data_IF_171512271978
#
_entry.id   IF_171512271978
#
_cell.length_a   1.000
_cell.length_b   1.000
_cell.length_c   1.000
_cell.angle_alpha   90.00
_cell.angle_beta   90.00
_cell.angle_gamma   90.00
#
_symmetry.space_group_name_H-M   'P 1'
#
loop_
_entity.id
_entity.type
_entity.pdbx_description
1 polymer ?
#
# COMPACT_ATOMS: atom_id res chain seq x y z
N UNK A 1 -19.92 12.98 3.95
CA UNK A 1 -19.67 11.70 4.61
C UNK A 1 -20.38 10.01 3.92
N UNK A 2 -19.45 9.53 3.36
CA UNK A 2 -19.19 8.44 2.98
C UNK A 2 -19.31 7.02 3.92
N UNK A 3 -20.09 5.84 3.52
CA UNK A 3 -20.34 5.07 5.03
C UNK A 3 -18.53 4.32 5.49
N UNK A 4 -17.87 5.00 5.09
CA UNK A 4 -16.26 4.88 5.74
C UNK A 4 -16.00 5.42 6.55
N UNK A 5 -16.13 6.73 5.99
CA UNK A 5 -16.39 7.96 7.54
C UNK A 5 -17.14 7.66 8.48
N UNK A 6 -18.02 7.30 8.20
CA UNK A 6 -19.19 6.72 9.25
C UNK A 6 -18.31 5.64 10.49
N UNK A 7 -17.81 4.75 9.67
CA UNK A 7 -17.51 3.69 10.48
C UNK A 7 -15.89 4.08 11.39
N UNK A 8 -15.83 4.80 10.72
CA UNK A 8 -13.99 5.68 11.19
C UNK A 8 -14.27 6.12 12.10
N UNK A 9 -15.62 7.10 11.63
CA UNK A 9 -16.00 7.71 13.36
C UNK A 9 -17.06 7.38 14.54
N UNK A 10 -17.54 6.26 14.17
CA UNK A 10 -17.68 5.32 15.46
C UNK A 10 -16.65 4.58 15.89
N UNK A 11 -15.38 4.19 15.42
CA UNK A 11 -14.60 3.19 15.86
C UNK A 11 -13.64 4.85 16.76
N UNK A 12 -13.81 5.76 16.41
CA UNK A 12 -12.85 6.56 17.54
C UNK A 12 -13.69 6.99 18.20
N UNK A 13 -15.32 7.09 18.00
CA UNK A 13 -16.47 7.41 19.42
C UNK A 13 -16.17 6.25 20.16
N UNK A 14 -16.09 5.02 20.11
CA UNK A 14 -15.82 3.61 20.94
C UNK A 14 -14.91 3.79 21.42
N UNK A 15 -13.62 4.20 21.14
CA UNK A 15 -12.27 4.17 21.88
C UNK A 15 -12.32 5.18 22.63
N UNK A 16 -12.96 6.50 22.41
CA UNK A 16 -13.00 7.40 23.32
C UNK A 16 -14.32 6.80 24.57
N UNK A 17 -15.61 6.51 24.12
CA UNK A 17 -15.86 5.96 25.30
C UNK A 17 -15.22 4.66 25.95
N UNK A 18 -14.52 3.90 25.16
CA UNK A 18 -13.61 3.10 26.02
C UNK A 18 -12.98 3.55 27.11
N UNK A 19 -12.20 4.54 26.54
CA UNK A 19 -10.77 5.20 27.49
C UNK A 19 -11.57 5.91 28.90
N UNK A 20 -12.76 6.65 28.52
CA UNK A 20 -13.64 7.28 29.42
C UNK A 20 -14.45 6.29 30.64
N UNK A 21 -14.41 4.86 30.37
CA UNK A 21 -15.14 4.23 30.75
C UNK A 21 -13.80 3.17 31.85
N UNK A 22 -13.12 3.14 31.26
CA UNK A 22 -12.27 2.56 31.60
C UNK A 22 -10.75 3.13 32.66
N UNK A 23 -10.84 4.36 32.21
CA UNK A 23 -9.78 5.28 32.46
C UNK A 23 -8.64 5.18 33.01
N UNK A 24 -8.09 6.69 32.55
CA UNK A 24 -6.86 6.92 32.34
C UNK A 24 -5.44 5.32 32.54
N UNK A 25 -5.72 4.93 33.56
CA UNK A 25 -4.30 4.22 34.11
C UNK A 25 -4.52 2.89 33.01
N UNK A 26 -6.15 2.22 33.42
CA UNK A 26 -5.90 0.93 32.55
C UNK A 26 -6.07 1.27 30.97
N UNK A 27 -6.54 2.28 30.74
CA UNK A 27 -6.37 2.89 28.77
C UNK A 27 -4.59 3.14 28.70
N UNK A 28 -4.00 3.64 29.57
CA UNK A 28 -2.57 3.95 29.43
C UNK A 28 -1.85 2.55 28.90
N UNK A 29 -2.07 1.72 30.36
CA UNK A 29 -1.64 0.47 30.16
C UNK A 29 -1.59 -0.28 29.21
N UNK A 30 -3.04 -0.52 28.71
CA UNK A 30 -3.32 -1.35 27.59
C UNK A 30 -3.15 -0.82 26.08
N UNK A 31 -2.96 0.42 25.86
CA UNK A 31 -2.36 1.19 24.85
C UNK A 31 -0.75 1.11 24.91
N UNK A 32 0.19 1.26 26.36
CA UNK A 32 1.62 0.50 25.62
C UNK A 32 1.65 -0.89 26.06
N UNK A 33 0.91 -1.62 26.01
CA UNK A 33 1.18 -3.06 26.02
C UNK A 33 0.58 -3.07 24.50
N UNK A 34 -0.04 -2.91 24.00
CA UNK A 34 -0.67 -3.06 22.49
C UNK A 34 0.38 -2.94 21.43
N UNK A 35 0.87 -1.52 21.84
CA UNK A 35 2.08 -0.87 20.91
C UNK A 35 3.42 -1.59 21.33
N UNK A 36 3.84 -1.37 22.74
CA UNK A 36 5.17 -2.73 23.01
C UNK A 36 4.99 -3.76 22.38
N UNK A 37 3.87 -4.82 22.19
CA UNK A 37 3.53 -5.88 21.65
C UNK A 37 3.41 -5.94 19.92
N UNK A 38 3.32 -4.62 19.47
CA UNK A 38 3.69 -4.69 18.00
C UNK A 38 5.15 -4.20 17.75
N UNK A 39 5.67 -3.40 18.62
CA UNK A 39 7.28 -3.19 18.20
C UNK A 39 7.97 -4.52 18.69
N UNK A 40 7.79 -5.02 19.79
CA UNK A 40 8.78 -6.49 19.64
C UNK A 40 8.51 -7.72 18.92
N UNK A 41 7.31 -7.69 18.49
CA UNK A 41 7.12 -8.43 17.68
C UNK A 41 7.77 -8.33 16.36
N UNK A 42 7.83 -7.37 15.86
CA UNK A 42 8.26 -6.27 15.01
C UNK A 42 10.16 -6.68 15.20
N UNK A 43 10.53 -6.73 15.87
CA UNK A 43 11.85 -7.25 16.17
C UNK A 43 11.96 -8.51 15.89
N UNK A 44 10.85 -9.66 16.56
CA UNK A 44 11.43 -10.89 16.75
C UNK A 44 10.95 -11.79 15.42
N UNK A 45 9.47 -11.43 14.99
CA UNK A 45 8.47 -12.06 14.06
C UNK A 45 9.74 -13.03 13.11
N UNK A 46 11.05 -12.52 12.86
CA UNK A 46 12.02 -12.86 11.74
C UNK A 46 12.70 -14.30 12.37
N UNK A 47 13.05 -14.38 13.79
CA UNK A 47 13.44 -15.41 14.64
C UNK A 47 12.70 -16.65 14.03
N UNK A 48 11.41 -15.89 14.59
CA UNK A 48 10.38 -17.44 14.75
C UNK A 48 10.15 -17.29 13.05
N UNK A 49 10.41 -16.91 12.65
CA UNK A 49 10.18 -17.15 10.81
C UNK A 49 10.67 -18.29 10.49
N UNK A 50 12.54 -18.27 10.56
CA UNK A 50 13.28 -19.01 10.72
C UNK A 50 13.15 -20.23 11.34
N UNK A 51 12.49 -20.57 12.07
CA UNK A 51 11.89 -21.48 13.40
C UNK A 51 11.00 -21.98 12.98
N UNK A 52 10.22 -21.67 11.79
CA UNK A 52 9.31 -22.09 11.53
C UNK A 52 9.64 -22.90 10.27
N UNK A 53 9.94 -22.31 8.99
CA UNK A 53 11.22 -22.89 7.65
C UNK A 53 11.67 -24.02 7.99
N UNK A 54 12.12 -24.00 9.45
CA UNK A 54 13.33 -25.32 9.74
C UNK A 54 12.25 -26.46 10.56
N UNK A 55 10.91 -26.16 10.49
CA UNK A 55 10.54 -27.58 11.85
C UNK A 55 9.44 -27.63 11.54
N UNK A 56 8.22 -26.95 10.15
CA UNK A 56 6.93 -27.15 10.39
C UNK A 56 6.23 -26.54 8.74
N UNK A 57 6.78 -25.61 8.24
CA UNK A 57 6.54 -25.27 7.10
C UNK A 57 7.25 -24.22 5.99
N UNK A 58 7.32 -24.66 4.69
CA UNK A 58 8.12 -23.20 3.88
C UNK A 58 6.80 -22.85 3.03
N UNK A 59 7.13 -21.81 2.79
CA UNK A 59 6.18 -20.94 1.84
C UNK A 59 5.84 -19.57 1.87
N UNK A 60 5.16 -19.21 1.29
CA UNK A 60 4.93 -17.71 1.25
C UNK A 60 4.11 -16.99 2.78
N UNK A 61 3.72 -18.17 3.51
CA UNK A 61 2.88 -17.54 4.58
C UNK A 61 3.68 -18.18 5.87
N UNK A 62 4.93 -18.42 6.09
CA UNK A 62 5.90 -18.43 6.61
C UNK A 62 5.50 -17.01 7.54
N UNK A 63 6.25 -16.52 6.45
CA UNK A 63 6.27 -14.71 7.28
C UNK A 63 5.41 -14.36 8.18
N UNK A 64 4.03 -13.77 7.77
CA UNK A 64 2.36 -13.62 7.97
C UNK A 64 2.19 -14.64 9.08
N UNK A 65 2.17 -15.80 9.16
CA UNK A 65 2.09 -16.64 10.08
C UNK A 65 2.71 -16.18 11.64
N UNK A 66 4.14 -16.45 11.38
CA UNK A 66 5.47 -16.03 12.38
C UNK A 66 4.78 -14.39 12.98
N UNK A 67 4.40 -13.70 12.22
CA UNK A 67 4.44 -12.54 12.79
C UNK A 67 3.06 -12.28 13.45
N UNK A 68 1.91 -13.02 13.39
CA UNK A 68 0.63 -13.11 13.81
C UNK A 68 1.16 -14.14 14.94
N UNK A 69 1.62 -15.08 14.70
CA UNK A 69 1.74 -16.28 16.34
C UNK A 69 2.57 -15.49 17.57
N UNK A 70 3.88 -14.95 16.83
CA UNK A 70 4.66 -13.64 17.77
C UNK A 70 3.65 -12.66 18.46
N UNK A 71 3.08 -11.75 17.55
CA UNK A 71 1.97 -10.66 18.55
C UNK A 71 1.01 -11.30 19.36
N UNK A 72 0.29 -12.51 19.21
CA UNK A 72 -0.31 -13.47 20.07
C UNK A 72 0.48 -13.58 21.43
N UNK A 73 1.52 -14.18 21.16
CA UNK A 73 2.49 -14.61 22.55
C UNK A 73 3.05 -13.62 23.17
N UNK A 74 3.24 -12.62 22.58
CA UNK A 74 4.11 -10.93 23.48
C UNK A 74 2.96 -10.13 23.75
N UNK A 75 1.87 -10.04 23.08
CA UNK A 75 0.84 -9.54 23.62
C UNK A 75 0.10 -9.91 24.75
N UNK A 76 -0.05 -11.01 24.64
CA UNK A 76 -0.46 -11.74 26.15
C UNK A 76 0.69 -12.06 27.34
N UNK A 77 1.83 -11.79 26.85
CA UNK A 77 2.94 -11.58 28.37
C UNK A 77 2.70 -10.17 28.59
N UNK A 78 2.68 -9.21 27.80
CA UNK A 78 2.87 -7.53 27.92
C UNK A 78 1.12 -7.51 28.73
N UNK A 79 0.07 -7.95 28.24
CA UNK A 79 -0.88 -7.94 28.93
C UNK A 79 -1.01 -8.55 30.18
N UNK A 80 -0.14 -9.36 30.71
CA UNK A 80 -0.18 -9.88 32.32
C UNK A 80 0.88 -8.89 33.07
N UNK A 81 1.48 -8.38 32.21
CA UNK A 81 2.24 -7.50 33.41
C UNK A 81 1.68 -5.76 32.93
N UNK A 82 0.60 -5.52 32.12
CA UNK A 82 0.12 -4.48 32.54
C UNK A 82 -0.94 -4.53 33.32
N UNK A 83 -1.11 -5.67 33.58
CA UNK A 83 -2.99 -6.09 34.51
C UNK A 83 -2.21 -6.28 35.78
N UNK A 84 -0.90 -6.44 36.23
CA UNK A 84 0.11 -6.91 37.25
C UNK A 84 -0.03 -5.28 37.72
N UNK A 85 0.43 -4.66 36.48
CA UNK A 85 1.03 -2.66 37.16
C UNK A 85 -0.09 -2.41 37.59
N UNK A 86 -1.12 -2.41 36.83
CA UNK A 86 -2.43 -1.77 37.03
C UNK A 86 -3.10 -2.08 38.67
N UNK A 87 -2.66 -3.47 39.14
CA UNK A 87 -3.04 -3.79 40.32
C UNK A 87 -2.04 -2.94 41.59
N UNK A 88 -0.76 -2.42 41.06
CA UNK A 88 -0.32 -1.62 42.24
C UNK A 88 -0.97 -0.18 42.16
N UNK A 89 -1.73 -0.26 41.40
CA UNK A 89 -2.30 1.60 41.37
C UNK A 89 -3.48 1.19 42.54
N UNK A 90 -3.36 2.24 43.87
CA UNK A 90 -4.58 2.14 44.44
C UNK A 90 -6.14 2.72 44.42
N UNK A 91 -6.84 1.09 44.75
CA UNK A 91 -8.17 1.46 44.08
C UNK A 91 -9.22 2.52 44.22
N UNK A 92 -8.78 3.34 45.19
CA UNK A 92 -8.96 4.76 44.99
C UNK A 92 -9.07 5.87 44.50
N UNK A 93 -7.76 5.77 43.63
CA UNK A 93 -7.74 6.64 42.60
C UNK A 93 -8.14 6.08 41.24
N UNK A 94 -7.89 4.84 40.92
CA UNK A 94 -8.43 3.87 39.71
C UNK A 94 -10.05 4.09 39.76
N UNK A 95 -10.76 4.15 40.66
CA UNK A 95 -12.33 4.57 41.02
C UNK A 95 -12.53 6.18 40.91
N UNK A 96 -11.30 7.47 41.22
CA UNK A 96 -11.54 8.39 41.00
C UNK A 96 -12.40 9.01 40.09
N UNK A 97 -13.03 9.94 39.74
CA UNK A 97 -14.08 10.70 38.59
C UNK A 97 -12.63 10.95 37.25
N UNK A 98 -11.87 11.89 38.03
CA UNK A 98 -10.75 11.82 37.16
C UNK A 98 -9.77 11.13 36.62
N UNK A 99 -9.99 9.96 37.33
CA UNK A 99 -9.53 8.84 36.22
C UNK A 99 -9.82 8.81 34.91
N UNK A 100 -11.66 8.43 34.99
CA UNK A 100 -12.17 8.56 34.21
C UNK A 100 -12.49 9.47 33.37
N UNK A 101 -12.47 11.15 33.64
CA UNK A 101 -12.61 12.14 32.82
C UNK A 101 -10.89 11.89 31.93
N UNK A 102 -10.09 11.82 32.50
CA UNK A 102 -8.50 11.80 31.92
C UNK A 102 -8.51 10.22 31.06
N UNK A 103 -9.56 9.18 31.32
CA UNK A 103 -9.09 8.34 30.43
C UNK A 103 -9.52 8.23 28.99
N UNK A 104 -10.20 9.53 28.90
CA UNK A 104 -10.49 10.35 27.50
C UNK A 104 -9.09 10.39 25.93
N UNK A 105 -8.00 10.84 27.39
CA UNK A 105 -6.17 10.98 26.66
C UNK A 105 -6.57 9.76 25.52
N UNK A 106 -5.79 8.25 26.46
CA UNK A 106 -5.72 7.22 25.92
C UNK A 106 -6.98 6.23 25.00
N UNK A 107 -8.03 7.35 24.96
CA UNK A 107 -9.36 6.72 24.45
C UNK A 107 -8.89 7.82 23.16
N UNK A 108 -8.55 8.70 22.96
CA UNK A 108 -8.67 9.62 21.80
C UNK A 108 -7.20 8.86 20.96
N UNK A 109 -6.29 8.72 21.53
CA UNK A 109 -4.95 8.01 20.55
C UNK A 109 -5.34 6.98 20.31
N UNK A 110 -5.73 5.72 20.86
CA UNK A 110 -6.40 4.67 20.62
C UNK A 110 -7.14 5.02 19.55
N UNK A 111 -8.27 5.69 19.51
CA UNK A 111 -8.96 5.76 18.70
C UNK A 111 -8.65 6.35 17.34
N UNK A 112 -7.53 6.78 17.23
CA UNK A 112 -7.16 8.18 16.08
C UNK A 112 -6.20 6.19 15.12
N UNK A 113 -5.43 5.72 16.31
CA UNK A 113 -4.83 4.66 16.07
C UNK A 113 -5.36 3.33 15.09
N UNK A 114 -6.47 2.81 15.59
CA UNK A 114 -7.48 2.06 15.69
C UNK A 114 -8.44 2.80 14.17
N UNK A 115 -8.53 3.58 13.89
CA UNK A 115 -9.65 4.18 12.84
C UNK A 115 -8.55 4.52 11.41
N UNK A 116 -7.03 4.81 11.77
CA UNK A 116 -5.97 5.03 10.49
C UNK A 116 -5.66 3.17 10.37
N UNK A 117 -5.41 2.36 11.10
CA UNK A 117 -5.11 0.98 10.71
C UNK A 117 -5.96 0.45 9.88
N UNK A 118 -7.67 0.68 10.32
CA UNK A 118 -8.49 0.23 9.85
C UNK A 118 -8.68 1.04 8.22
N UNK A 119 -8.67 2.18 8.31
CA UNK A 119 -8.46 2.90 7.39
C UNK A 119 -6.95 2.04 6.29
N UNK A 120 -6.32 1.92 6.51
CA UNK A 120 -5.12 1.15 5.85
C UNK A 120 -5.41 0.16 5.24
N UNK A 121 -6.13 -0.80 6.16
CA UNK A 121 -6.47 -2.23 6.08
C UNK A 121 -7.29 -2.13 4.68
N UNK A 122 -8.02 -1.21 5.43
CA UNK A 122 -9.33 -1.21 3.82
C UNK A 122 -8.66 -1.17 2.41
N UNK A 123 -7.78 0.20 2.61
CA UNK A 123 -7.20 0.49 1.29
C UNK A 123 -6.39 -0.82 0.73
N UNK A 124 -5.55 -1.08 1.73
CA UNK A 124 -5.04 -2.65 1.40
C UNK A 124 -5.23 -3.93 0.65
N UNK A 125 -6.57 -3.99 1.56
CA UNK A 125 -7.31 -5.46 1.23
C UNK A 125 -8.77 -5.23 0.71
N UNK A 126 -9.36 -5.32 -0.80
CA UNK A 126 -9.96 -5.17 -1.61
C UNK A 126 -11.23 -6.01 -1.28
N UNK A 127 -12.04 -5.70 -0.14
CA UNK A 127 -12.91 -6.47 0.77
C UNK A 127 -14.31 -6.13 -0.55
N UNK A 128 -14.57 -5.35 -1.04
CA UNK A 128 -15.20 -5.52 -2.15
C UNK A 128 -15.62 -4.33 -2.82
N UNK A 129 -16.33 -4.31 -3.86
CA UNK A 129 -15.80 -2.78 -4.82
C UNK A 129 -16.46 -1.72 -4.51
N UNK A 130 -17.65 -1.66 -3.59
CA UNK A 130 -18.18 -0.62 -3.38
C UNK A 130 -17.51 -0.28 -1.84
N UNK A 131 -16.84 -0.97 -0.95
CA UNK A 131 -15.96 -0.78 0.17
C UNK A 131 -15.00 -0.21 -0.06
N UNK A 132 -14.16 0.16 -1.58
CA UNK A 132 -12.89 0.18 -2.02
C UNK A 132 -13.00 1.72 -2.37
N UNK A 133 -14.49 1.76 -3.18
CA UNK A 133 -14.15 2.92 -4.01
C UNK A 133 -14.51 4.06 -2.72
N UNK A 134 -15.37 3.56 -1.97
CA UNK A 134 -15.99 4.38 -1.07
C UNK A 134 -14.74 4.34 -0.03
N UNK A 135 -13.69 3.95 0.45
CA UNK A 135 -12.63 4.14 1.21
C UNK A 135 -11.83 4.93 0.45
N UNK A 136 -11.53 4.47 -0.87
CA UNK A 136 -10.68 5.50 -2.03
C UNK A 136 -10.84 7.63 -1.93
N UNK A 137 -12.62 7.50 -2.08
CA UNK A 137 -13.13 8.63 -2.04
C UNK A 137 -13.06 9.21 -0.39
N UNK A 138 -12.86 8.33 0.76
CA UNK A 138 -13.13 8.66 2.22
C UNK A 138 -12.19 9.92 2.66
N UNK A 139 -12.33 11.00 3.27
CA UNK A 139 -11.66 12.76 3.14
C UNK A 139 -11.41 12.43 4.27
N UNK A 140 -11.98 11.52 5.59
CA UNK A 140 -11.37 10.59 7.15
C UNK A 140 -9.93 9.80 6.56
N UNK A 141 -10.23 9.00 5.88
CA UNK A 141 -9.39 7.89 5.30
C UNK A 141 -7.83 8.55 4.64
N UNK A 142 -8.31 9.42 3.98
CA UNK A 142 -7.14 10.65 3.31
C UNK A 142 -6.30 11.24 4.65
N UNK A 143 -6.98 11.53 5.03
CA UNK A 143 -6.55 12.51 6.18
C UNK A 143 -5.93 11.73 7.76
N UNK A 144 -6.19 10.49 7.97
CA UNK A 144 -5.78 9.76 8.89
C UNK A 144 -4.62 9.10 8.41
N UNK A 145 -4.43 8.58 7.20
CA UNK A 145 -3.15 7.76 6.02
C UNK A 145 -1.99 8.99 5.92
N UNK A 146 -2.66 10.30 5.46
CA UNK A 146 -1.92 11.25 5.59
C UNK A 146 -0.78 12.21 6.62
N UNK A 147 -1.67 11.81 7.70
CA UNK A 147 -1.56 12.33 9.16
C UNK A 147 -0.58 11.52 9.57
N UNK A 148 -0.65 10.58 9.66
CA UNK A 148 0.18 9.20 10.31
C UNK A 148 1.20 8.26 9.56
N UNK A 149 1.74 9.12 8.55
CA UNK A 149 3.08 8.91 8.03
C UNK A 149 4.23 8.52 8.42
N UNK A 150 4.57 9.34 9.85
CA UNK A 150 5.61 9.29 10.94
C UNK A 150 5.56 8.09 11.56
N UNK A 151 4.27 7.09 12.34
CA UNK A 151 4.15 6.20 12.68
C UNK A 151 4.38 5.25 11.62
N UNK A 152 3.82 5.16 10.89
CA UNK A 152 4.13 4.09 9.88
C UNK A 152 5.70 3.77 9.49
N UNK A 153 6.51 4.71 10.05
CA UNK A 153 8.58 3.95 9.49
C UNK A 153 8.65 2.86 9.85
N UNK A 154 8.21 2.73 11.41
CA UNK A 154 9.17 1.44 12.34
C UNK A 154 8.09 0.06 11.36
N UNK A 155 6.96 0.03 10.87
CA UNK A 155 5.97 -0.93 10.50
C UNK A 155 6.01 -1.26 9.06
N UNK A 156 6.65 -0.06 7.80
CA UNK A 156 6.78 -0.14 6.89
C UNK A 156 7.42 -1.31 6.44
N UNK A 157 8.36 -1.89 6.73
CA UNK A 157 8.74 -3.19 6.29
C UNK A 157 7.88 -4.14 6.30
N UNK A 158 7.00 -4.76 7.49
CA UNK A 158 6.13 -5.43 7.50
C UNK A 158 4.91 -5.42 6.32
N UNK A 159 4.39 -3.95 6.92
CA UNK A 159 3.44 -3.64 5.74
C UNK A 159 3.55 -3.57 4.17
N UNK A 160 5.16 -3.28 4.13
CA UNK A 160 6.05 -3.65 2.47
C UNK A 160 5.98 -4.67 2.30
N UNK A 161 5.99 -5.89 3.36
CA UNK A 161 6.23 -7.63 3.12
C UNK A 161 4.78 -8.14 2.63
N UNK A 162 3.27 -7.40 3.36
CA UNK A 162 2.41 -7.80 3.12
C UNK A 162 1.84 -7.14 1.57
N UNK A 163 2.03 -5.92 1.32
CA UNK A 163 1.80 -5.28 0.39
C UNK A 163 2.67 -5.78 -1.26
N UNK A 164 3.79 -6.07 -0.78
CA UNK A 164 4.76 -6.85 -1.68
C UNK A 164 3.77 -8.56 -2.01
N UNK A 165 3.43 -8.83 -1.17
CA UNK A 165 2.65 -10.35 -1.51
C UNK A 165 1.06 -10.19 -1.56
N UNK A 166 0.45 -9.00 -1.49
CA UNK A 166 -0.90 -8.84 -1.84
C UNK A 166 -0.91 -8.09 -2.77
N UNK A 167 -0.22 -6.95 -3.14
CA UNK A 167 -0.64 -5.30 -4.50
C UNK A 167 0.72 -4.76 -5.00
N UNK A 168 1.76 -5.67 -5.23
CA UNK A 168 2.86 -4.99 -5.97
C UNK A 168 3.05 -5.96 -6.84
N UNK A 169 2.70 -6.20 -7.96
CA UNK A 169 2.94 -6.71 -9.42
C UNK A 169 4.20 -6.08 -10.19
N UNK A 170 5.90 -5.70 -10.17
CA UNK A 170 6.17 -5.45 -11.14
C UNK A 170 6.95 -6.56 -11.81
N UNK A 171 7.20 -6.42 -13.27
CA UNK A 171 7.74 -6.77 -14.40
C UNK A 171 9.58 -6.33 -14.19
N UNK A 172 10.49 -6.47 -14.33
CA UNK A 172 11.65 -5.74 -14.78
C UNK A 172 11.34 -5.48 -16.46
N UNK A 173 11.80 -3.99 -16.47
CA UNK A 173 12.04 -3.94 -17.84
C UNK A 173 12.96 -5.01 -19.13
N UNK A 174 12.47 -5.16 -19.92
CA UNK A 174 13.19 -6.19 -20.97
C UNK A 174 13.09 -7.60 -20.19
N UNK A 175 12.39 -7.49 -19.09
CA UNK A 175 12.26 -9.35 -18.84
C UNK A 175 11.20 -9.82 -19.99
N UNK A 176 11.07 -11.28 -19.86
CA UNK A 176 10.59 -11.94 -21.13
C UNK A 176 9.06 -13.03 -19.77
N UNK A 177 9.93 -12.58 -18.54
CA UNK A 177 8.66 -13.13 -17.64
C UNK A 177 7.02 -12.59 -17.56
N UNK A 178 6.17 -13.52 -17.56
CA UNK A 178 5.21 -13.17 -17.40
C UNK A 178 3.98 -13.81 -16.21
N UNK A 179 3.18 -13.10 -15.75
CA UNK A 179 2.61 -13.46 -14.37
C UNK A 179 1.20 -13.60 -15.19
N UNK A 180 0.45 -14.77 -14.69
CA UNK A 180 -0.90 -14.72 -15.12
C UNK A 180 -2.05 -14.15 -13.90
N UNK A 181 -2.61 -13.33 -14.66
CA UNK A 181 -3.43 -12.70 -13.61
C UNK A 181 -4.39 -13.66 -13.10
N UNK A 182 -5.22 -14.15 -11.56
CA UNK A 182 -6.31 -14.63 -11.16
C UNK A 182 -7.73 -14.02 -11.64
N UNK A 183 -8.02 -12.87 -12.45
CA UNK A 183 -8.74 -12.31 -12.55
C UNK A 183 -8.59 -11.67 -14.42
N UNK A 184 -10.04 -10.85 -14.86
CA UNK A 184 -9.93 -10.32 -16.29
C UNK A 184 -11.20 -9.29 -15.63
N UNK A 185 -10.24 -7.63 -16.32
CA UNK A 185 -11.08 -6.74 -16.52
C UNK A 185 -11.42 -7.02 -18.11
N UNK A 186 -12.84 -6.76 -17.97
CA UNK A 186 -13.26 -6.51 -19.59
C UNK A 186 -13.74 -5.31 -20.09
N UNK A 187 -13.99 -4.29 -19.15
CA UNK A 187 -14.09 -2.69 -19.20
C UNK A 187 -13.42 -2.10 -18.65
N UNK A 188 -11.85 -2.09 -18.50
CA UNK A 188 -11.00 -1.11 -17.60
C UNK A 188 -11.17 0.11 -18.04
N UNK A 189 -12.04 1.19 -16.96
CA UNK A 189 -12.23 3.33 -17.41
C UNK A 189 -10.05 3.61 -17.50
N UNK A 190 -10.37 3.91 -18.92
CA UNK A 190 -8.77 5.05 -18.71
C UNK A 190 -9.31 6.00 -17.99
N UNK A 191 -7.92 6.94 -17.30
CA UNK A 191 -7.62 7.48 -16.46
C UNK A 191 -6.60 8.92 -16.85
N UNK A 192 -7.05 10.25 -17.95
CA UNK A 192 -6.30 10.46 -17.89
C UNK A 192 -6.03 11.51 -16.77
N UNK A 193 -6.73 11.74 -16.07
CA UNK A 193 -6.20 12.63 -15.18
C UNK A 193 -5.40 12.21 -13.76
N UNK A 194 -5.12 10.55 -13.77
CA UNK A 194 -3.63 9.76 -13.22
C UNK A 194 -2.47 10.07 -14.15
N UNK A 195 -2.63 10.01 -15.45
CA UNK A 195 -1.82 10.01 -16.44
C UNK A 195 -0.85 11.34 -16.44
N UNK A 196 -1.29 12.19 -16.52
CA UNK A 196 -0.99 13.88 -15.97
C UNK A 196 -0.69 13.95 -14.79
N UNK A 197 -1.20 13.19 -13.81
CA UNK A 197 -0.55 13.13 -12.50
C UNK A 197 0.91 12.50 -12.61
N UNK A 198 0.77 11.50 -13.01
CA UNK A 198 1.95 9.87 -12.99
C UNK A 198 2.96 10.81 -13.52
N UNK A 199 2.78 11.39 -14.87
CA UNK A 199 3.82 12.39 -15.47
C UNK A 199 4.29 13.89 -14.95
N UNK A 200 3.48 14.16 -13.46
CA UNK A 200 4.10 15.15 -12.37
C UNK A 200 5.13 14.48 -11.94
N UNK A 201 4.96 13.10 -10.89
CA UNK A 201 5.78 12.43 -10.47
C UNK A 201 6.65 12.15 -11.31
N UNK A 202 7.04 11.43 -12.33
CA UNK A 202 8.01 11.33 -13.18
C UNK A 202 9.26 12.43 -13.17
N UNK A 203 8.83 13.83 -13.37
CA UNK A 203 9.36 14.87 -13.94
C UNK A 203 9.58 15.05 -12.00
N UNK A 204 8.97 15.62 -11.48
CA UNK A 204 9.43 15.62 -10.23
C UNK A 204 11.02 14.82 -9.91
N UNK A 205 11.06 13.72 -9.59
CA UNK A 205 12.07 12.86 -9.66
C UNK A 205 13.42 13.05 -10.61
N UNK A 206 13.16 13.47 -12.21
CA UNK A 206 13.88 13.70 -13.11
C UNK A 206 14.57 15.21 -13.03
N UNK A 207 13.83 16.39 -11.88
CA UNK A 207 14.17 17.15 -11.48
C UNK A 207 15.04 17.23 -10.22
N UNK A 208 14.91 16.33 -9.49
CA UNK A 208 15.61 15.71 -8.36
C UNK A 208 17.09 15.48 -8.52
N UNK A 209 17.22 14.53 -9.67
CA UNK A 209 18.13 14.27 -10.77
C UNK A 209 18.56 15.03 -11.63
N UNK A 210 18.48 16.18 -12.00
CA UNK A 210 19.00 17.25 -12.43
C UNK A 210 18.92 16.74 -13.93
N UNK A 211 17.69 16.06 -14.37
CA UNK A 211 17.07 15.59 -16.11
C UNK A 211 16.72 16.87 -16.08
N UNK A 212 16.02 16.71 -17.71
CA UNK A 212 15.44 17.73 -18.48
C UNK A 212 14.04 16.54 -18.17
N UNK A 213 12.87 17.15 -17.88
CA UNK A 213 11.71 16.76 -17.92
C UNK A 213 11.13 16.13 -19.40
N UNK A 214 10.62 15.25 -18.81
CA UNK A 214 9.57 14.71 -20.24
C UNK A 214 8.43 15.40 -20.62
N UNK A 215 8.17 15.14 -21.88
CA UNK A 215 6.69 15.89 -22.96
C UNK A 215 5.76 14.63 -22.99
N UNK A 216 4.51 14.70 -22.09
CA UNK A 216 3.12 13.45 -22.63
C UNK A 216 3.35 13.50 -24.45
N UNK A 217 3.41 11.99 -24.20
CA UNK A 217 3.44 11.66 -26.23
C UNK A 217 2.15 11.19 -26.66
N UNK A 218 1.43 12.14 -27.02
CA UNK A 218 0.30 11.83 -27.47
C UNK A 218 0.09 10.59 -28.72
N UNK A 219 1.06 9.95 -29.27
CA UNK A 219 0.93 9.29 -30.15
C UNK A 219 1.62 7.64 -29.13
N UNK A 220 2.05 7.64 -28.10
CA UNK A 220 2.65 6.49 -27.79
C UNK A 220 1.33 6.44 -26.23
N UNK A 221 0.83 7.34 -25.86
CA UNK A 221 -0.43 7.35 -25.06
C UNK A 221 -1.55 6.35 -25.37
N UNK A 222 -2.11 5.89 -26.68
CA UNK A 222 -2.72 5.15 -26.93
C UNK A 222 -2.39 3.73 -27.19
N UNK A 223 -1.19 4.07 -27.59
CA UNK A 223 -0.63 2.13 -27.45
C UNK A 223 0.05 2.19 -26.06
N UNK A 224 0.03 2.97 -25.06
CA UNK A 224 0.65 2.37 -23.48
C UNK A 224 -1.08 1.81 -23.30
N UNK A 225 -2.22 2.47 -23.65
CA UNK A 225 -3.70 2.03 -22.79
C UNK A 225 -3.74 1.00 -23.14
N UNK A 226 -3.94 0.85 -24.38
CA UNK A 226 -4.08 -0.47 -25.43
C UNK A 226 -3.41 -1.84 -24.52
N UNK A 227 -2.02 -1.64 -24.32
CA UNK A 227 -1.81 -2.85 -23.79
C UNK A 227 -1.61 -3.13 -22.01
N UNK A 228 -2.17 -1.66 -21.18
CA UNK A 228 -2.62 -2.16 -20.35
C UNK A 228 -4.40 -3.22 -20.31
N UNK A 229 -5.08 -2.54 -20.99
CA UNK A 229 -6.29 -2.97 -21.63
C UNK A 229 -6.06 -4.46 -21.85
N UNK A 230 -4.94 -4.79 -22.98
CA UNK A 230 -4.59 -5.88 -23.30
C UNK A 230 -4.40 -7.15 -21.94
N UNK A 231 -4.09 -6.78 -21.23
CA UNK A 231 -2.93 -7.75 -19.71
C UNK A 231 -4.27 -7.74 -19.08
N UNK A 232 -5.14 -6.80 -18.89
CA UNK A 232 -6.51 -6.87 -18.49
C UNK A 232 -6.90 -7.88 -18.96
N UNK A 233 -7.66 -7.75 -20.42
CA UNK A 233 -8.84 -8.63 -20.60
C UNK A 233 -8.47 -10.07 -20.69
N UNK A 234 -6.71 -10.21 -21.26
CA UNK A 234 -6.33 -11.44 -21.32
C UNK A 234 -5.60 -11.95 -19.87
N UNK A 235 -5.92 -11.84 -18.81
CA UNK A 235 -5.45 -12.45 -17.66
C UNK A 235 -3.55 -12.06 -17.78
N UNK A 236 -3.10 -11.70 -17.95
CA UNK A 236 -1.61 -11.91 -18.01
C UNK A 236 -0.96 -10.25 -17.79
N UNK A 237 0.07 -10.38 -16.98
CA UNK A 237 1.02 -9.07 -16.88
C UNK A 237 2.52 -9.43 -17.46
N UNK A 238 2.41 -9.00 -18.24
CA UNK A 238 4.05 -8.66 -19.06
C UNK A 238 4.53 -7.97 -20.13
N UNK A 239 5.68 -7.74 -20.41
CA UNK A 239 6.33 -6.71 -21.65
C UNK A 239 5.97 -7.13 -22.83
N UNK A 240 6.04 -9.03 -22.75
CA UNK A 240 5.92 -9.20 -24.13
C UNK A 240 4.48 -9.77 -24.01
N UNK A 241 3.88 -9.73 -25.19
CA UNK A 241 1.75 -10.13 -25.18
C UNK A 241 1.89 -12.10 -25.84
N UNK A 242 1.09 -12.49 -25.31
CA UNK A 242 0.75 -13.50 -25.65
C UNK A 242 1.15 -14.25 -27.25
N UNK A 243 1.75 -13.33 -28.12
CA UNK A 243 1.58 -13.48 -29.76
C UNK A 243 2.99 -13.82 -29.67
N UNK A 244 3.62 -12.90 -28.63
CA UNK A 244 5.11 -12.37 -28.38
C UNK A 244 5.66 -11.24 -29.12
N UNK A 245 4.77 -10.21 -29.48
CA UNK A 245 4.71 -8.80 -28.97
C UNK A 245 5.48 -8.45 -28.14
N UNK A 246 7.00 -7.86 -28.67
CA UNK A 246 7.71 -6.59 -27.93
C UNK A 246 7.15 -5.39 -27.59
N UNK A 247 7.49 -4.53 -26.52
CA UNK A 247 6.74 -3.30 -26.67
C UNK A 247 7.15 -2.49 -27.71
N UNK A 248 8.22 -2.57 -28.28
CA UNK A 248 8.97 -1.59 -29.69
C UNK A 248 8.21 -2.43 -31.16
N UNK A 249 7.83 -4.36 -30.73
CA UNK A 249 6.96 -4.36 -31.74
C UNK A 249 5.65 -3.63 -32.03
N UNK A 250 4.80 -3.27 -31.04
CA UNK A 250 3.50 -2.34 -30.69
C UNK A 250 3.68 -0.85 -31.08
N UNK A 251 5.45 -0.36 -30.80
CA UNK A 251 5.65 1.09 -30.81
C UNK A 251 5.55 0.58 -32.65
N UNK A 252 6.62 0.12 -33.35
CA UNK A 252 6.41 -0.05 -34.63
C UNK A 252 5.45 -0.31 -35.39
N UNK A 253 4.02 -1.09 -35.42
CA UNK A 253 2.93 -1.38 -35.60
C UNK A 253 2.25 -0.23 -36.21
N UNK A 254 2.44 0.91 -34.99
CA UNK A 254 1.77 2.11 -34.81
C UNK A 254 2.70 3.22 -35.59
N UNK A 255 3.22 2.56 -36.43
CA UNK A 255 4.18 3.81 -37.23
C UNK A 255 5.11 4.69 -36.59
N UNK A 256 4.84 4.49 -35.14
CA UNK A 256 5.88 5.70 -34.74
C UNK A 256 7.29 5.66 -34.88
N UNK A 257 8.33 6.71 -34.87
CA UNK A 257 10.10 6.88 -34.97
C UNK A 257 9.95 6.58 -33.78
N UNK A 258 11.36 5.58 -33.41
CA UNK A 258 11.81 5.82 -32.24
C UNK A 258 13.59 5.43 -32.63
N UNK A 259 14.92 6.21 -31.66
CA UNK A 259 15.90 5.33 -31.70
C UNK A 259 16.19 4.46 -30.63
N UNK A 260 15.18 4.85 -29.78
CA UNK A 260 16.02 3.87 -28.45
C UNK A 260 14.72 4.23 -27.55
N UNK A 261 13.71 2.92 -27.24
CA UNK A 261 12.61 3.12 -26.11
C UNK A 261 12.59 2.22 -24.84
N UNK A 262 11.99 2.60 -24.27
CA UNK A 262 11.62 1.44 -22.85
C UNK A 262 10.20 2.08 -22.86
N UNK A 263 9.89 0.58 -21.77
CA UNK A 263 8.83 0.55 -20.95
C UNK A 263 8.95 0.19 -19.36
N UNK A 264 7.87 0.41 -18.90
CA UNK A 264 7.77 0.25 -17.53
C UNK A 264 6.44 -0.28 -17.16
N UNK A 265 6.38 -1.66 -16.49
CA UNK A 265 5.13 -2.02 -15.77
C UNK A 265 4.76 -1.87 -14.68
N UNK A 266 3.16 -1.58 -13.90
CA UNK A 266 3.29 -1.61 -12.70
C UNK A 266 1.47 -2.23 -12.99
N UNK A 267 1.42 -2.81 -11.47
CA UNK A 267 0.03 -3.19 -11.64
C UNK A 267 0.10 -2.85 -9.74
N UNK A 268 -0.94 -2.01 -9.13
CA UNK A 268 -1.16 -1.49 -7.79
C UNK A 268 -2.29 -0.76 -7.76
N UNK A 269 -2.59 -0.30 -6.49
CA UNK A 269 -4.21 -0.13 -5.90
C UNK A 269 -4.17 1.64 -6.19
N UNK A 270 -3.15 2.17 -6.50
CA UNK A 270 -2.80 3.96 -6.18
C UNK A 270 -1.68 4.10 -7.36
N UNK A 271 -1.98 5.53 -7.66
CA UNK A 271 -0.82 6.07 -7.95
C UNK A 271 0.21 6.42 -7.87
N UNK A 272 0.48 6.97 -6.28
CA UNK A 272 1.67 6.76 -5.54
C UNK A 272 2.39 5.44 -5.52
N UNK A 273 1.74 4.70 -5.01
CA UNK A 273 2.01 3.11 -5.14
C UNK A 273 2.48 2.81 -6.11
N UNK A 274 2.09 2.61 -7.19
CA UNK A 274 2.60 2.05 -8.63
C UNK A 274 3.81 2.86 -8.53
N UNK A 275 3.92 4.52 -8.60
CA UNK A 275 5.03 5.09 -9.19
C UNK A 275 6.35 4.74 -7.79
N UNK A 276 5.85 4.94 -6.64
CA UNK A 276 7.35 4.43 -5.41
C UNK A 276 7.64 2.89 -5.65
N UNK A 277 6.66 1.92 -6.32
CA UNK A 277 6.90 0.78 -6.65
C UNK A 277 7.98 1.30 -7.82
N UNK A 278 7.91 1.72 -8.92
CA UNK A 278 8.52 1.79 -9.67
C UNK A 278 10.05 2.53 -9.48
N UNK A 279 10.15 3.72 -8.74
CA UNK A 279 11.60 4.07 -8.24
C UNK A 279 11.57 3.55 -7.34
N UNK A 280 11.65 2.52 -6.57
CA UNK A 280 12.12 1.48 -5.86
C UNK A 280 12.94 0.14 -6.56
N UNK A 281 12.50 0.03 -8.27
CA UNK A 281 12.78 -0.97 -8.44
C UNK A 281 13.87 -0.80 -9.69
N UNK A 282 15.40 -1.11 -9.46
CA UNK A 282 16.28 -0.38 -10.14
C UNK A 282 16.19 -0.31 -11.32
N UNK A 283 15.48 -1.02 -12.16
CA UNK A 283 15.15 -1.16 -13.89
C UNK A 283 14.60 -0.04 -14.46
N UNK A 284 13.67 -0.82 -13.74
CA UNK A 284 12.07 0.57 -13.79
C UNK A 284 12.63 2.35 -13.85
N UNK A 285 13.31 2.36 -12.30
CA UNK A 285 14.33 3.44 -12.07
C UNK A 285 15.21 4.38 -13.12
N UNK A 286 15.95 3.16 -13.94
CA UNK A 286 17.19 3.66 -14.70
C UNK A 286 16.12 4.08 -16.38
N UNK A 287 14.99 3.67 -16.63
CA UNK A 287 13.97 4.02 -17.26
C UNK A 287 13.73 5.59 -16.88
N UNK A 288 13.29 5.81 -15.97
CA UNK A 288 12.20 6.82 -15.31
C UNK A 288 13.84 8.17 -15.50
N UNK A 289 14.61 7.70 -15.15
CA UNK A 289 16.02 8.46 -15.38
C UNK A 289 17.01 8.62 -16.31
N UNK A 290 16.92 8.01 -17.52
CA UNK A 290 17.45 8.00 -18.60
C UNK A 290 17.25 9.11 -18.95
N UNK A 291 18.46 9.44 -19.49
CA UNK A 291 18.93 11.01 -20.05
C UNK A 291 18.44 11.56 -21.46
N UNK A 292 18.42 10.23 -21.97
CA UNK A 292 18.04 10.17 -23.85
C UNK A 292 16.98 10.19 -23.93
N UNK A 293 15.62 9.84 -22.99
CA UNK A 293 14.27 10.29 -23.42
C UNK A 293 13.84 11.17 -23.35
N UNK A 294 13.41 12.42 -23.89
CA UNK A 294 12.57 13.36 -24.11
C UNK A 294 10.92 13.16 -23.68
N UNK A 295 10.63 12.11 -24.22
CA UNK A 295 8.51 11.71 -24.08
C UNK A 295 8.49 10.58 -23.95
N UNK A 296 6.94 10.62 -23.43
CA UNK A 296 6.53 9.50 -22.75
C UNK A 296 5.19 9.41 -23.03
N UNK A 297 4.73 8.00 -23.22
CA UNK A 297 3.36 8.04 -23.19
C UNK A 297 2.70 7.22 -21.65
N UNK A 298 2.23 7.43 -21.42
CA UNK A 298 1.13 6.67 -20.08
C UNK A 298 0.31 6.36 -20.65
N UNK A 299 -0.24 5.47 -20.14
CA UNK A 299 -1.66 4.48 -20.24
C UNK A 299 -2.11 4.11 -18.38
N UNK A 300 -3.17 4.29 -17.96
CA UNK A 300 -3.52 4.35 -16.94
C UNK A 300 -5.23 3.84 -16.75
N UNK A 301 -5.25 2.34 -16.81
CA UNK A 301 -6.77 1.93 -16.87
C UNK A 301 -7.04 1.33 -15.35
N UNK A 302 -8.15 1.73 -15.27
CA UNK A 302 -8.75 1.42 -13.64
C UNK A 302 -9.32 -0.06 -13.83
N UNK A 303 -9.38 -0.50 -13.56
CA UNK A 303 -9.44 -1.95 -12.99
C UNK A 303 -10.42 -2.40 -12.17
N UNK A 304 -10.90 -1.09 -11.05
CA UNK A 304 -11.51 -1.21 -9.88
C UNK A 304 -10.73 -1.98 -8.50
N UNK A 305 -11.56 -3.03 -8.33
CA UNK A 305 -11.12 -3.75 -7.36
C UNK A 305 -9.57 -4.07 -7.26
N UNK A 306 -9.20 -4.46 -8.65
CA UNK A 306 -7.80 -5.09 -9.23
C UNK A 306 -7.01 -4.08 -9.25
N UNK A 307 -7.04 -2.58 -9.14
CA UNK A 307 -6.19 -2.03 -9.13
C UNK A 307 -5.50 -1.23 -10.22
N UNK A 308 -4.80 -0.22 -10.43
CA UNK A 308 -4.69 0.63 -11.70
C UNK A 308 -3.47 -0.56 -12.78
N UNK A 309 -3.59 -0.70 -13.86
CA UNK A 309 -2.84 -1.19 -14.70
C UNK A 309 -2.19 0.12 -15.31
N UNK A 310 -0.66 0.02 -15.28
CA UNK A 310 0.16 1.20 -15.48
C UNK A 310 1.07 1.00 -16.77
N UNK A 311 0.99 1.80 -17.78
CA UNK A 311 1.95 1.37 -18.85
C UNK A 311 2.63 2.73 -18.79
N UNK A 312 4.29 2.56 -18.85
CA UNK A 312 5.13 3.77 -19.26
C UNK A 312 5.84 3.50 -20.66
N UNK A 313 6.04 4.34 -21.62
CA UNK A 313 6.67 4.05 -22.76
C UNK A 313 7.04 5.40 -23.09
N UNK A 314 8.43 4.65 -22.79
CA UNK A 314 9.10 6.16 -22.96
C UNK A 314 10.42 6.20 -24.82
N UNK A 315 10.14 7.17 -25.31
CA UNK A 315 11.25 7.42 -26.34
C UNK A 315 12.07 8.70 -26.27
N UNK A 316 13.10 8.67 -27.14
CA UNK A 316 13.85 9.64 -27.36
C UNK A 316 13.48 11.23 -28.24
#
# INVERSE_FOLDING_TARGET
>A
MNMIDIILLLIFLASIWNGVTRGFFAGMAGLVSWLGSLLITFALYRHVAHFFEANITTGVWVMPLSFLFTLLIVGSVLALFATKALSAIPLKIQKHRLNNIFGFIPGVVAGLLYAAITASLLLLMPLSETLTLQTRESKIAERLTNGLVWIEQPFTPALEAVNRSINKMTIAPESSESFSLPFVVENPTPRPDLEVQMLKLINEERTKANLSVLTLDEELTPIARQHAEDMFARSYFSHISPEGKTPFDRIRAAHISFLIAGENLALAQTLPLAHEGLMNSPGHRANILRKTFGRVGIGVLDGGIYGLMITQKFRN
#
